data_IF_783317560706
#
_entry.id   IF_783317560706
#
_cell.length_a   1.000
_cell.length_b   1.000
_cell.length_c   1.000
_cell.angle_alpha   90.00
_cell.angle_beta   90.00
_cell.angle_gamma   90.00
#
_symmetry.space_group_name_H-M   'P 1'
#
loop_
_entity.id
_entity.type
_entity.pdbx_description
1 polymer ?
#
# COMPACT_ATOMS: atom_id res chain seq x y z
N UNK A 1 8.42 14.15 5.00
CA UNK A 1 8.57 13.28 3.94
C UNK A 1 7.17 12.51 3.87
N UNK A 2 6.13 12.35 3.02
CA UNK A 2 5.15 11.68 3.31
C UNK A 2 5.12 10.98 1.74
N UNK A 3 4.92 9.28 2.25
CA UNK A 3 4.34 8.47 1.38
C UNK A 3 3.81 8.62 0.45
N UNK A 4 3.83 8.16 -1.06
CA UNK A 4 2.73 8.33 -2.32
C UNK A 4 1.44 7.26 -1.40
N UNK A 5 1.84 6.57 -0.87
CA UNK A 5 -0.17 6.14 -0.08
C UNK A 5 -0.61 6.66 0.58
N UNK A 6 -0.06 7.95 1.67
CA UNK A 6 -0.80 8.90 1.85
C UNK A 6 -1.28 10.04 1.63
N UNK A 7 -0.65 10.10 -0.02
CA UNK A 7 -1.41 11.21 -0.26
C UNK A 7 -2.97 10.76 -1.69
N UNK A 8 -3.33 9.29 -1.12
CA UNK A 8 -4.50 8.10 -1.65
C UNK A 8 -5.33 8.86 -0.56
N UNK A 9 -6.43 9.68 -1.31
CA UNK A 9 -7.79 9.81 -0.69
C UNK A 9 -8.95 9.23 -1.37
N UNK A 10 -8.53 8.96 -2.75
CA UNK A 10 -10.13 8.16 -3.23
C UNK A 10 -9.63 7.22 -4.52
N UNK A 11 -10.66 6.76 -5.40
CA UNK A 11 -10.03 5.72 -6.41
C UNK A 11 -9.66 6.65 -7.27
N UNK A 12 -10.27 7.57 -7.58
CA UNK A 12 -9.68 8.90 -8.27
C UNK A 12 -8.45 8.55 -8.57
N UNK A 13 -7.67 9.12 -7.51
CA UNK A 13 -6.32 9.77 -7.06
C UNK A 13 -5.45 8.85 -7.85
N UNK A 14 -5.75 7.71 -8.21
CA UNK A 14 -4.81 6.61 -8.78
C UNK A 14 -4.74 6.57 -10.27
N UNK A 15 -5.77 7.64 -11.05
CA UNK A 15 -5.75 7.49 -12.50
C UNK A 15 -5.01 8.63 -12.86
N UNK A 16 -3.90 8.76 -12.20
CA UNK A 16 -2.81 10.04 -12.03
C UNK A 16 -1.80 9.59 -11.89
N UNK A 17 -1.52 8.47 -11.86
CA UNK A 17 -0.10 8.11 -11.35
C UNK A 17 0.44 6.89 -12.35
N UNK A 18 2.32 7.16 -12.83
CA UNK A 18 2.40 6.43 -13.79
C UNK A 18 2.33 5.28 -13.50
N UNK A 19 2.91 4.39 -14.38
CA UNK A 19 3.48 2.87 -13.87
C UNK A 19 4.25 2.75 -13.12
N UNK A 20 5.24 3.71 -12.86
CA UNK A 20 6.23 3.30 -12.03
C UNK A 20 5.63 3.75 -10.29
N UNK A 21 4.84 5.12 -10.22
CA UNK A 21 4.29 5.41 -9.29
C UNK A 21 3.25 4.12 -8.78
N UNK A 22 2.68 3.32 -9.66
CA UNK A 22 1.71 2.33 -8.94
C UNK A 22 2.25 0.94 -8.53
N UNK A 23 3.86 0.80 -8.82
CA UNK A 23 4.39 0.42 -8.52
C UNK A 23 4.51 0.26 -7.03
N UNK A 24 5.72 1.54 -7.26
CA UNK A 24 5.88 2.02 -5.36
C UNK A 24 4.80 2.14 -4.77
N UNK A 25 3.37 2.54 -5.06
CA UNK A 25 2.43 2.23 -4.25
C UNK A 25 1.81 0.76 -4.03
N UNK A 26 2.27 0.24 -4.50
CA UNK A 26 1.88 -0.97 -4.40
C UNK A 26 2.83 -1.65 -3.31
N UNK A 27 4.07 -0.98 -3.77
CA UNK A 27 5.17 -1.51 -2.48
C UNK A 27 4.75 -0.97 -0.92
N UNK A 28 4.39 0.31 -0.94
CA UNK A 28 4.11 0.75 0.25
C UNK A 28 2.91 0.29 0.73
N UNK A 29 1.63 -0.37 -0.27
CA UNK A 29 0.58 -1.10 0.71
C UNK A 29 0.84 -2.33 1.22
N UNK A 30 2.39 -2.88 0.45
CA UNK A 30 2.66 -4.54 1.19
C UNK A 30 3.01 -4.18 2.34
N UNK A 31 3.88 -3.04 2.62
CA UNK A 31 4.41 -3.02 3.99
C UNK A 31 3.86 -2.60 5.22
N UNK A 32 2.76 -1.91 4.47
CA UNK A 32 1.77 -1.11 5.26
C UNK A 32 0.94 -2.23 6.17
N UNK A 33 0.80 -3.37 5.31
CA UNK A 33 -0.43 -4.69 5.44
C UNK A 33 0.43 -5.65 6.52
N UNK A 34 1.99 -5.84 6.09
CA UNK A 34 3.00 -6.82 7.14
C UNK A 34 3.23 -6.01 8.10
N UNK A 35 3.73 -4.53 8.50
CA UNK A 35 3.70 -3.95 9.80
C UNK A 35 2.43 -4.17 10.77
N UNK A 36 1.31 -3.78 9.75
CA UNK A 36 -0.28 -4.10 10.67
C UNK A 36 0.01 -5.50 11.10
N UNK A 37 -0.17 -5.95 10.39
CA UNK A 37 -0.64 -7.13 10.43
C UNK A 37 0.40 -7.63 11.69
N UNK A 38 1.88 -8.23 11.89
CA UNK A 38 3.04 -8.22 12.50
C UNK A 38 2.58 -8.06 14.09
N UNK A 39 2.19 -6.55 14.15
CA UNK A 39 1.99 -5.47 15.22
C UNK A 39 0.60 -6.25 15.92
N UNK A 40 -0.09 -6.77 15.31
CA UNK A 40 -1.69 -6.88 15.97
C UNK A 40 -1.78 -8.71 16.02
N UNK A 41 -0.97 -9.52 15.25
CA UNK A 41 -1.11 -10.96 15.08
C UNK A 41 -1.92 -11.19 14.34
N UNK A 42 -1.53 -11.92 13.63
CA UNK A 42 -3.06 -12.69 12.21
C UNK A 42 -2.48 -13.14 10.93
N UNK A 43 -2.88 -13.75 10.27
CA UNK A 43 -2.83 -14.75 8.69
C UNK A 43 -2.09 -13.82 7.78
N UNK A 44 -0.90 -13.89 7.92
CA UNK A 44 -0.15 -12.78 6.88
C UNK A 44 -0.42 -13.02 5.13
N UNK A 45 -0.43 -14.81 5.25
CA UNK A 45 -0.73 -15.15 4.18
C UNK A 45 -2.31 -15.06 3.24
N UNK A 46 -3.12 -14.53 3.47
CA UNK A 46 -3.88 -14.97 2.70
C UNK A 46 -4.83 -13.23 2.09
N UNK A 47 -4.00 -12.06 2.55
CA UNK A 47 -4.03 -10.83 1.72
C UNK A 47 -2.83 -10.99 0.64
N UNK A 48 -2.27 -11.35 0.56
CA UNK A 48 -0.46 -11.55 -0.48
C UNK A 48 -0.53 -11.78 -1.48
N UNK A 49 -1.79 -12.29 -1.76
CA UNK A 49 -2.02 -13.30 -3.35
C UNK A 49 -2.72 -12.08 -4.24
#
# INVERSE_FOLDING_TARGET
MGSLLDSIRSPQDLQGLSSAQLKQLCGEIREKIIRTVAANGGHLASNLG
#
